data_IF_793458817628
#
_entry.id   IF_793458817628
#
_cell.length_a   1.000
_cell.length_b   1.000
_cell.length_c   1.000
_cell.angle_alpha   90.00
_cell.angle_beta   90.00
_cell.angle_gamma   90.00
#
_symmetry.space_group_name_H-M   'P 1'
#
loop_
_entity.id
_entity.type
_entity.pdbx_description
1 polymer ?
#
# COMPACT_ATOMS: atom_id res chain seq x y z
N UNK A 1 -0.40 35.39 -20.66
CA UNK A 1 0.50 33.88 -19.74
C UNK A 1 -0.70 33.23 -19.28
N UNK A 2 -0.10 31.66 -19.83
CA UNK A 2 -0.95 30.77 -19.53
C UNK A 2 -0.90 29.95 -18.19
N UNK A 3 -1.78 30.55 -17.17
CA UNK A 3 -1.99 29.95 -15.63
C UNK A 3 -3.42 29.49 -15.58
N UNK A 4 -3.51 28.26 -13.97
CA UNK A 4 -5.05 28.00 -14.19
C UNK A 4 -5.23 29.40 -12.89
N UNK A 5 -6.37 29.31 -12.75
CA UNK A 5 -6.83 30.81 -12.00
C UNK A 5 -6.92 30.03 -10.20
N UNK A 6 -7.31 28.58 -10.24
CA UNK A 6 -7.18 27.92 -8.67
C UNK A 6 -7.54 26.60 -9.07
N UNK A 7 -6.87 25.49 -8.22
CA UNK A 7 -6.36 24.26 -7.95
C UNK A 7 -7.72 23.48 -8.97
N UNK A 8 -8.67 24.15 -8.99
CA UNK A 8 -10.19 22.87 -9.80
C UNK A 8 -9.75 22.65 -11.25
N UNK A 9 -9.18 23.81 -11.57
CA UNK A 9 -8.97 23.57 -12.99
C UNK A 9 -7.96 23.00 -13.45
N UNK A 10 -7.05 22.38 -12.44
CA UNK A 10 -6.23 21.11 -12.83
C UNK A 10 -6.91 20.10 -12.78
N UNK A 11 -8.13 19.56 -12.64
CA UNK A 11 -9.12 18.57 -12.57
C UNK A 11 -8.94 18.10 -14.10
N UNK A 12 -8.86 16.29 -14.18
CA UNK A 12 -8.88 15.96 -15.39
C UNK A 12 -7.90 16.33 -16.24
N UNK A 13 -7.63 16.29 -17.35
CA UNK A 13 -6.70 15.76 -18.90
C UNK A 13 -5.40 15.48 -18.02
N UNK A 14 -5.69 13.57 -17.47
CA UNK A 14 -4.76 13.00 -16.79
C UNK A 14 -4.30 12.40 -17.92
N UNK A 15 -2.93 12.05 -17.63
CA UNK A 15 -1.86 11.41 -18.62
C UNK A 15 -2.48 9.53 -18.77
N UNK A 16 -2.09 9.69 -19.89
CA UNK A 16 -2.52 8.03 -20.44
C UNK A 16 -1.06 7.50 -20.45
N UNK A 17 -0.41 6.08 -19.89
CA UNK A 17 0.72 5.79 -19.70
C UNK A 17 0.41 4.19 -20.65
N UNK A 18 1.42 3.64 -21.63
CA UNK A 18 1.62 2.45 -21.97
C UNK A 18 1.99 1.28 -20.59
N UNK A 19 1.43 0.64 -20.57
CA UNK A 19 1.75 -0.39 -19.37
C UNK A 19 3.02 -1.23 -20.27
N UNK A 20 4.34 -1.78 -20.05
CA UNK A 20 4.80 -2.09 -20.60
C UNK A 20 5.56 -4.37 -20.32
N UNK A 21 5.98 -3.43 -18.72
CA UNK A 21 6.77 -5.24 -18.39
C UNK A 21 5.59 -5.87 -18.21
N UNK A 22 4.37 -5.45 -17.06
CA UNK A 22 3.53 -6.20 -16.46
C UNK A 22 2.54 -6.63 -17.93
N UNK A 23 2.48 -5.96 -19.02
CA UNK A 23 1.53 -6.57 -19.98
C UNK A 23 2.66 -7.26 -21.00
N UNK A 24 3.49 -7.58 -21.11
CA UNK A 24 4.81 -7.90 -22.27
C UNK A 24 4.43 -9.50 -23.05
N UNK A 25 3.11 -9.78 -22.36
CA UNK A 25 2.90 -11.65 -22.95
C UNK A 25 1.41 -11.15 -23.39
N UNK A 26 0.97 -9.90 -23.51
CA UNK A 26 -0.55 -9.29 -24.01
C UNK A 26 -0.44 -8.93 -25.04
N UNK A 27 -0.93 -9.42 -26.29
CA UNK A 27 -0.71 -9.18 -28.05
C UNK A 27 -1.08 -8.07 -27.78
N UNK A 28 -2.29 -6.80 -27.31
CA UNK A 28 -2.65 -5.91 -27.50
C UNK A 28 -1.95 -4.98 -26.83
N UNK A 29 -2.05 -3.61 -27.61
CA UNK A 29 -1.52 -2.47 -26.66
C UNK A 29 -2.37 -1.96 -25.14
N UNK A 30 -1.72 -2.22 -24.13
CA UNK A 30 -2.44 -1.83 -22.87
C UNK A 30 -1.76 0.13 -22.11
N UNK A 31 -2.85 0.70 -22.26
CA UNK A 31 -2.78 1.80 -21.27
C UNK A 31 -3.11 1.98 -20.58
N UNK A 32 -2.79 2.35 -19.22
CA UNK A 32 -3.19 2.83 -17.96
C UNK A 32 -3.45 4.44 -18.47
N UNK A 33 -4.94 4.88 -17.49
CA UNK A 33 -5.60 5.70 -17.57
C UNK A 33 -5.13 6.42 -16.23
N UNK A 34 -4.08 7.49 -15.82
CA UNK A 34 -3.51 7.20 -14.40
C UNK A 34 -4.48 8.75 -13.84
N UNK A 35 -5.22 8.57 -12.79
CA UNK A 35 -6.06 9.35 -12.17
C UNK A 35 -5.18 10.12 -10.84
N UNK A 36 -3.94 9.86 -11.06
CA UNK A 36 -3.62 9.98 -9.55
C UNK A 36 -2.55 11.59 -9.62
N UNK A 37 -3.21 12.26 -10.60
CA UNK A 37 -2.20 13.51 -11.21
C UNK A 37 -4.21 14.16 -11.11
N UNK A 38 -4.80 13.83 -10.62
CA UNK A 38 -5.65 15.19 -10.04
C UNK A 38 -4.70 15.72 -8.69
N UNK A 39 -5.73 17.08 -8.15
CA UNK A 39 -5.12 17.72 -7.28
C UNK A 39 -5.61 17.09 -5.99
N UNK A 40 -6.45 15.92 -5.69
CA UNK A 40 -6.81 15.56 -4.60
C UNK A 40 -6.34 13.72 -4.71
N UNK A 41 -5.05 13.62 -6.01
CA UNK A 41 -4.61 12.55 -6.05
C UNK A 41 -5.56 11.11 -6.28
N UNK A 42 -7.13 11.44 -6.86
CA UNK A 42 -8.02 10.31 -7.49
C UNK A 42 -8.41 11.00 -8.53
N UNK A 43 -9.34 9.87 -8.84
CA UNK A 43 -10.58 10.13 -9.89
C UNK A 43 -11.84 10.94 -9.40
N UNK A 44 -12.19 10.43 -7.95
CA UNK A 44 -13.07 11.09 -7.01
C UNK A 44 -12.79 12.81 -7.50
N UNK A 45 -12.29 13.17 -7.88
CA UNK A 45 -11.80 14.85 -7.64
C UNK A 45 -12.90 15.15 -8.86
N UNK A 46 -13.26 14.75 -10.04
CA UNK A 46 -14.15 14.89 -11.18
C UNK A 46 -15.50 14.97 -10.35
N UNK A 47 -15.40 13.95 -9.88
CA UNK A 47 -17.39 13.16 -9.30
C UNK A 47 -17.72 14.39 -8.64
N UNK A 48 -16.53 14.73 -7.58
CA UNK A 48 -16.59 15.58 -6.72
C UNK A 48 -17.46 17.05 -6.79
N UNK A 49 -16.38 17.73 -7.42
CA UNK A 49 -16.51 18.86 -8.81
C UNK A 49 -17.99 19.19 -9.05
N UNK A 50 -18.20 18.45 -9.72
CA UNK A 50 -19.42 18.00 -10.79
C UNK A 50 -20.68 18.16 -9.92
N UNK A 51 -20.71 17.03 -8.93
CA UNK A 51 -21.65 17.05 -7.78
C UNK A 51 -22.02 18.52 -7.28
N UNK A 52 -20.70 19.27 -6.55
CA UNK A 52 -21.06 20.16 -5.89
C UNK A 52 -21.47 21.25 -7.13
N UNK A 53 -21.33 21.30 -8.30
CA UNK A 53 -21.11 22.73 -9.43
C UNK A 53 -23.15 22.18 -9.64
N UNK A 54 -23.11 20.93 -10.17
CA UNK A 54 -24.99 20.69 -10.49
C UNK A 54 -26.30 21.16 -9.63
N UNK A 55 -25.23 20.76 -8.26
CA UNK A 55 -26.19 21.03 -6.63
C UNK A 55 -26.13 22.82 -6.78
N UNK A 56 -24.70 23.26 -7.17
CA UNK A 56 -25.22 24.85 -7.18
C UNK A 56 -26.11 25.29 -8.03
N UNK A 57 -25.71 25.04 -9.29
CA UNK A 57 -26.82 25.51 -10.56
C UNK A 57 -28.07 24.68 -10.68
N UNK A 58 -28.76 24.10 -9.82
CA UNK A 58 -30.02 23.32 -9.36
C UNK A 58 -30.78 23.92 -7.93
N UNK A 59 -30.13 24.80 -7.04
CA UNK A 59 -30.61 25.26 -5.71
C UNK A 59 -30.11 24.42 -4.78
N UNK A 60 -30.13 23.03 -4.89
CA UNK A 60 -30.51 22.11 -3.74
C UNK A 60 -28.49 22.92 -2.84
N UNK A 61 -27.39 23.12 -3.41
CA UNK A 61 -26.40 24.10 -2.66
C UNK A 61 -26.76 25.24 -2.63
N UNK A 62 -26.50 25.69 -1.49
CA UNK A 62 -26.76 27.34 -1.08
C UNK A 62 -25.23 27.76 -0.58
N UNK A 63 -24.92 29.02 -1.10
CA UNK A 63 -23.80 29.87 -0.45
C UNK A 63 -23.71 29.64 0.92
N UNK A 64 -22.33 29.16 1.40
CA UNK A 64 -22.04 29.06 2.70
C UNK A 64 -22.97 27.85 3.54
N UNK A 65 -23.14 26.80 2.68
CA UNK A 65 -23.95 25.68 3.23
C UNK A 65 -22.27 24.40 3.49
N UNK A 66 -22.65 23.50 4.46
CA UNK A 66 -22.03 22.23 4.76
C UNK A 66 -22.41 21.33 4.04
N UNK A 67 -21.73 20.64 3.99
CA UNK A 67 -21.79 19.61 2.51
C UNK A 67 -21.02 18.31 3.78
N UNK A 68 -22.04 17.45 3.82
CA UNK A 68 -21.71 16.33 4.56
C UNK A 68 -21.87 15.07 3.92
N UNK A 69 -20.64 14.15 4.34
CA UNK A 69 -20.89 12.97 3.38
C UNK A 69 -20.13 11.79 4.18
N UNK A 70 -20.98 10.20 4.11
CA UNK A 70 -20.37 9.23 4.55
C UNK A 70 -19.23 8.96 3.87
N UNK A 71 -17.51 9.02 4.26
CA UNK A 71 -16.66 8.76 2.83
C UNK A 71 -15.28 8.55 4.01
N UNK A 72 -14.57 7.59 3.74
CA UNK A 72 -13.26 7.37 4.49
C UNK A 72 -12.01 7.92 3.38
N UNK A 73 -12.17 8.45 2.24
CA UNK A 73 -11.38 8.79 1.52
C UNK A 73 -10.98 9.69 0.73
N UNK A 74 -11.10 8.95 -0.86
CA UNK A 74 -10.51 10.07 -2.08
C UNK A 74 -12.04 10.78 -1.98
N UNK A 75 -13.49 10.55 -2.23
CA UNK A 75 -14.46 11.70 -2.25
C UNK A 75 -14.31 12.36 -1.23
N UNK A 76 -14.09 12.54 0.14
CA UNK A 76 -13.99 13.40 1.00
C UNK A 76 -12.83 14.71 0.53
N UNK A 77 -11.52 13.60 -0.30
CA UNK A 77 -10.59 14.97 -0.25
C UNK A 77 -11.46 15.62 -1.59
N UNK A 78 -11.66 15.14 -2.72
CA UNK A 78 -12.06 15.90 -3.73
C UNK A 78 -13.24 16.63 -3.19
N UNK A 79 -14.42 16.68 -2.53
CA UNK A 79 -15.32 17.22 -1.59
C UNK A 79 -14.40 18.43 -1.60
N UNK A 80 -13.34 18.39 -0.44
CA UNK A 80 -12.82 19.18 0.71
C UNK A 80 -11.97 20.20 -0.06
N UNK A 81 -11.21 19.34 -1.26
CA UNK A 81 -10.33 20.98 -1.91
C UNK A 81 -11.04 21.93 -2.93
N UNK A 82 -12.65 21.34 -3.19
CA UNK A 82 -13.46 22.00 -3.99
C UNK A 82 -14.51 23.04 -3.11
N UNK A 83 -14.71 22.28 -1.93
CA UNK A 83 -15.21 23.24 -1.23
C UNK A 83 -14.55 24.39 -0.52
N UNK A 84 -12.78 24.39 -0.40
CA UNK A 84 -12.24 25.61 0.13
C UNK A 84 -11.84 26.36 -0.83
N UNK A 85 -12.38 26.19 -2.39
CA UNK A 85 -12.16 27.04 -3.11
C UNK A 85 -13.81 27.67 -3.41
N UNK A 86 -15.03 27.10 -3.57
CA UNK A 86 -16.22 27.50 -3.19
C UNK A 86 -16.57 28.24 -2.27
N UNK A 87 -15.65 28.40 -0.73
CA UNK A 87 -16.28 28.96 0.52
C UNK A 87 -17.39 28.05 1.17
N UNK A 88 -17.45 26.61 0.89
CA UNK A 88 -18.72 25.61 1.96
C UNK A 88 -17.32 25.32 3.09
N UNK A 89 -18.53 24.81 3.79
CA UNK A 89 -18.02 24.09 5.16
C UNK A 89 -18.04 22.24 5.25
N UNK A 90 -17.26 21.91 5.40
CA UNK A 90 -17.08 20.36 4.79
C UNK A 90 -17.30 19.46 6.66
N UNK A 91 -18.33 18.05 6.64
CA UNK A 91 -18.04 17.34 7.86
C UNK A 91 -18.02 16.03 7.23
N UNK A 92 -16.99 14.78 7.72
CA UNK A 92 -17.29 13.81 6.91
C UNK A 92 -17.18 12.96 8.11
N UNK A 93 -18.15 11.81 8.30
CA UNK A 93 -18.46 10.63 8.98
C UNK A 93 -17.58 9.32 8.40
N UNK A 94 -16.97 8.65 9.28
CA UNK A 94 -16.03 7.66 8.83
C UNK A 94 -15.73 6.51 10.10
N UNK A 95 -15.24 5.40 9.14
CA UNK A 95 -15.23 4.71 10.40
C UNK A 95 -13.92 4.25 11.02
N UNK A 96 -13.69 4.22 12.23
CA UNK A 96 -11.77 3.90 12.71
C UNK A 96 -11.16 3.03 12.04
N UNK A 97 -11.85 2.03 11.30
CA UNK A 97 -10.89 0.96 10.24
C UNK A 97 -10.15 1.94 9.77
N UNK A 98 -10.46 3.41 9.33
CA UNK A 98 -9.43 3.97 8.27
C UNK A 98 -8.57 4.74 8.92
N UNK A 99 -7.35 5.06 8.07
CA UNK A 99 -6.24 5.32 8.70
C UNK A 99 -6.04 6.78 9.62
N UNK A 100 -5.08 7.16 10.25
CA UNK A 100 -5.14 8.30 11.10
C UNK A 100 -4.78 9.52 9.64
N UNK A 101 -3.86 9.30 8.74
CA UNK A 101 -3.24 10.10 7.60
C UNK A 101 -4.56 10.55 6.83
N UNK A 102 -5.36 9.77 6.50
CA UNK A 102 -6.48 9.94 5.96
C UNK A 102 -7.61 11.13 6.55
N UNK A 103 -7.82 10.91 7.78
CA UNK A 103 -8.16 12.10 8.93
C UNK A 103 -7.45 13.13 8.64
N UNK A 104 -6.62 13.25 8.76
CA UNK A 104 -5.45 14.16 9.09
C UNK A 104 -5.48 15.12 7.63
N UNK A 105 -5.45 14.64 6.57
CA UNK A 105 -5.53 15.17 5.32
C UNK A 105 -6.82 16.06 4.88
N UNK A 106 -8.32 15.41 5.24
CA UNK A 106 -9.37 16.14 5.33
C UNK A 106 -9.29 16.87 6.33
N UNK A 107 -8.74 17.12 7.61
CA UNK A 107 -8.41 18.26 8.68
C UNK A 107 -7.90 19.06 7.86
N UNK A 108 -6.37 18.76 7.47
CA UNK A 108 -6.00 19.50 6.54
C UNK A 108 -6.19 20.97 5.80
N UNK A 109 -7.49 20.03 5.14
CA UNK A 109 -8.19 21.16 4.17
C UNK A 109 -9.76 21.85 5.15
N UNK A 110 -9.67 21.81 6.57
CA UNK A 110 -10.26 22.47 7.27
C UNK A 110 -12.02 21.97 7.25
N UNK A 111 -11.79 20.40 6.88
CA UNK A 111 -13.17 19.68 7.45
C UNK A 111 -13.08 19.01 8.61
N UNK A 112 -14.44 19.02 9.42
CA UNK A 112 -14.68 18.22 10.12
C UNK A 112 -14.48 16.69 10.15
N UNK A 113 -14.05 15.97 10.92
CA UNK A 113 -14.07 14.18 10.35
C UNK A 113 -15.01 13.77 11.74
N UNK A 114 -15.89 12.99 12.09
CA UNK A 114 -16.58 12.40 12.53
C UNK A 114 -16.21 10.98 12.86
N UNK A 115 -15.48 10.21 13.88
CA UNK A 115 -14.66 8.99 13.60
C UNK A 115 -16.17 7.88 14.35
N UNK A 116 -16.40 7.17 13.50
CA UNK A 116 -17.89 6.37 14.24
C UNK A 116 -17.56 4.96 14.05
N UNK A 117 -18.00 3.91 15.08
CA UNK A 117 -17.37 2.56 15.03
C UNK A 117 -17.78 1.65 13.61
N UNK A 118 -16.50 1.08 13.02
CA UNK A 118 -16.45 -0.09 12.15
C UNK A 118 -17.91 -1.63 12.38
N UNK A 119 -18.04 -1.91 14.01
CA UNK A 119 -18.69 -3.00 14.52
C UNK A 119 -19.85 -2.80 14.78
N UNK A 120 -20.43 -2.11 13.88
CA UNK A 120 -21.99 -1.85 13.89
C UNK A 120 -22.90 -2.28 12.62
N UNK A 121 -24.09 -2.42 13.01
CA UNK A 121 -24.93 -2.72 11.17
C UNK A 121 -25.11 -1.21 10.64
N UNK A 122 -25.52 -1.47 9.55
CA UNK A 122 -25.54 -0.03 8.78
C UNK A 122 -26.82 1.19 9.25
N UNK A 123 -27.77 0.67 10.29
CA UNK A 123 -28.95 1.16 10.84
C UNK A 123 -28.43 1.70 11.98
N UNK A 124 -28.00 1.07 12.56
CA UNK A 124 -27.29 1.55 13.90
C UNK A 124 -27.30 3.16 14.21
N UNK A 125 -27.69 3.49 14.98
CA UNK A 125 -27.69 5.28 15.26
C UNK A 125 -25.92 5.46 15.15
N UNK A 126 -25.32 4.95 15.49
CA UNK A 126 -23.71 5.06 15.44
C UNK A 126 -23.01 4.98 14.03
N UNK A 127 -23.47 4.04 13.38
CA UNK A 127 -22.31 4.15 12.15
C UNK A 127 -22.58 5.42 11.06
N UNK A 128 -21.67 5.01 10.53
CA UNK A 128 -21.57 6.79 9.58
C UNK A 128 -22.51 6.87 8.61
N UNK A 129 -23.26 5.94 7.89
CA UNK A 129 -24.22 6.34 7.15
C UNK A 129 -25.30 7.22 8.14
N UNK A 130 -25.37 6.87 9.27
CA UNK A 130 -26.88 7.03 10.15
C UNK A 130 -25.97 8.49 11.03
N UNK A 131 -25.36 8.42 11.17
CA UNK A 131 -24.58 9.79 11.83
C UNK A 131 -24.58 10.62 10.37
N UNK A 132 -24.02 10.31 9.22
CA UNK A 132 -24.34 11.32 8.27
C UNK A 132 -25.63 11.69 8.09
N UNK A 133 -26.46 11.22 7.94
CA UNK A 133 -28.03 10.94 7.61
C UNK A 133 -28.08 12.01 8.73
N UNK A 134 -28.31 12.10 10.33
CA UNK A 134 -28.62 12.72 11.24
C UNK A 134 -27.69 14.06 10.95
N UNK A 135 -26.76 14.41 10.95
CA UNK A 135 -26.03 15.37 10.66
C UNK A 135 -26.52 16.33 9.64
N UNK A 136 -26.84 16.12 8.64
CA UNK A 136 -27.64 16.72 7.55
C UNK A 136 -29.03 17.35 8.19
N UNK A 137 -29.70 16.71 8.61
CA UNK A 137 -30.70 17.54 9.49
C UNK A 137 -30.63 18.01 10.74
N UNK A 138 -29.66 18.13 11.24
CA UNK A 138 -29.22 18.94 12.82
C UNK A 138 -28.65 20.12 11.92
N UNK A 139 -27.82 20.11 10.91
CA UNK A 139 -27.45 21.42 10.77
C UNK A 139 -27.75 22.20 9.61
N UNK A 140 -28.32 23.36 9.65
CA UNK A 140 -28.49 24.08 9.28
C UNK A 140 -28.13 24.49 7.66
N UNK A 141 -28.43 24.72 6.57
CA UNK A 141 -27.93 24.20 5.46
C UNK A 141 -26.91 23.30 4.86
N UNK A 142 -27.58 22.20 5.32
CA UNK A 142 -26.14 21.52 4.85
C UNK A 142 -26.99 20.87 3.72
N UNK A 143 -26.02 19.67 2.96
CA UNK A 143 -26.66 19.04 1.66
C UNK A 143 -25.27 18.06 1.79
N UNK A 144 -26.14 16.95 1.48
CA UNK A 144 -25.94 15.63 1.64
C UNK A 144 -25.05 14.90 -0.31
N UNK A 145 -24.04 14.79 -0.47
CA UNK A 145 -23.73 14.73 -2.27
C UNK A 145 -24.25 13.74 -2.51
N UNK A 146 -24.48 12.57 -1.72
CA UNK A 146 -24.77 11.19 -1.92
C UNK A 146 -23.87 10.32 -2.73
N UNK A 147 -22.83 10.05 -2.97
CA UNK A 147 -21.80 9.54 -4.11
C UNK A 147 -22.83 8.63 -4.78
N UNK A 148 -23.04 7.46 -4.06
CA UNK A 148 -23.95 6.11 -4.62
C UNK A 148 -25.06 6.47 -5.43
N UNK A 149 -26.03 7.39 -5.58
CA UNK A 149 -27.13 7.47 -5.73
C UNK A 149 -27.16 8.61 -7.06
N UNK A 150 -26.24 10.01 -6.60
CA UNK A 150 -26.54 10.93 -7.38
C UNK A 150 -25.43 10.80 -8.29
N UNK A 151 -26.48 10.74 -9.88
CA UNK A 151 -25.99 10.82 -11.11
C UNK A 151 -25.09 12.07 -11.50
N UNK A 152 -25.14 12.74 -10.97
CA UNK A 152 -23.67 13.29 -11.19
C UNK A 152 -22.31 13.03 -11.14
N UNK A 153 -22.56 12.17 -10.18
CA UNK A 153 -21.03 11.33 -10.30
C UNK A 153 -20.97 10.29 -11.59
N UNK A 154 -21.57 9.82 -12.20
CA UNK A 154 -21.31 9.50 -13.60
C UNK A 154 -21.46 9.79 -14.73
N UNK A 155 -22.43 11.51 -14.49
CA UNK A 155 -22.28 12.79 -15.58
C UNK A 155 -21.11 12.89 -15.57
N UNK A 156 -20.24 13.25 -14.81
CA UNK A 156 -18.76 13.78 -14.21
C UNK A 156 -17.83 12.88 -15.43
N UNK A 157 -17.98 11.59 -15.24
CA UNK A 157 -17.21 10.56 -16.10
C UNK A 157 -17.60 10.49 -17.49
N UNK A 158 -18.64 11.36 -17.69
CA UNK A 158 -19.75 10.94 -19.33
C UNK A 158 -19.11 12.32 -20.06
N UNK A 159 -18.94 13.52 -19.13
CA UNK A 159 -18.83 14.91 -19.82
C UNK A 159 -17.08 15.19 -19.63
N UNK A 160 -16.47 14.45 -19.04
CA UNK A 160 -14.99 14.34 -18.92
C UNK A 160 -14.11 13.29 -19.23
N UNK A 161 -14.07 12.24 -18.55
CA UNK A 161 -13.04 10.83 -18.35
C UNK A 161 -13.19 10.14 -20.01
N UNK A 162 -14.76 10.29 -20.20
CA UNK A 162 -14.99 9.48 -21.82
C UNK A 162 -14.06 10.39 -22.83
N UNK A 163 -14.58 11.51 -22.81
CA UNK A 163 -13.92 12.81 -23.48
C UNK A 163 -12.19 12.37 -23.66
N UNK A 164 -11.85 12.18 -22.66
CA UNK A 164 -10.24 11.96 -22.81
C UNK A 164 -9.84 11.02 -23.08
N UNK A 165 -10.47 10.10 -22.88
CA UNK A 165 -10.06 8.48 -23.13
C UNK A 165 -10.29 8.26 -24.95
N UNK A 166 -11.18 8.77 -25.35
CA UNK A 166 -11.92 8.74 -26.78
C UNK A 166 -10.60 9.31 -27.33
N UNK A 167 -10.33 10.73 -27.29
CA UNK A 167 -9.16 11.50 -27.94
C UNK A 167 -7.76 10.90 -27.78
N UNK A 168 -7.37 10.61 -26.64
CA UNK A 168 -6.08 10.49 -26.01
C UNK A 168 -5.69 8.69 -26.71
N UNK A 169 -6.54 7.74 -27.24
CA UNK A 169 -6.49 6.82 -28.05
C UNK A 169 -6.83 7.00 -29.46
N UNK A 170 -6.78 8.02 -30.21
CA UNK A 170 -7.13 8.42 -31.88
C UNK A 170 -8.67 7.87 -32.03
N UNK A 171 -9.57 7.53 -30.93
CA UNK A 171 -10.51 6.52 -31.30
C UNK A 171 -10.69 5.05 -31.24
N UNK A 172 -9.72 4.66 -31.24
CA UNK A 172 -9.52 3.39 -31.38
C UNK A 172 -9.34 2.42 -30.25
N UNK A 173 -9.84 2.80 -28.65
CA UNK A 173 -10.05 2.31 -27.84
C UNK A 173 -11.22 1.03 -28.16
N UNK A 174 -10.65 -0.19 -27.81
CA UNK A 174 -11.45 -1.42 -28.22
C UNK A 174 -11.70 -2.06 -26.77
N UNK A 175 -11.39 -1.81 -25.35
CA UNK A 175 -11.57 -2.56 -24.40
C UNK A 175 -11.81 -1.24 -22.92
N UNK A 176 -12.41 -1.22 -21.84
CA UNK A 176 -12.27 -0.54 -20.55
C UNK A 176 -12.03 -0.88 -19.59
N UNK A 177 -11.06 -1.07 -18.70
CA UNK A 177 -11.14 -2.14 -17.71
C UNK A 177 -11.28 -0.96 -16.26
N UNK A 178 -12.13 -1.41 -15.64
CA UNK A 178 -12.60 -0.39 -14.29
C UNK A 178 -12.54 -1.08 -12.84
N UNK A 179 -11.99 -0.94 -12.02
CA UNK A 179 -12.44 -1.14 -10.94
C UNK A 179 -13.85 -0.47 -10.64
N UNK A 180 -14.72 -1.22 -9.81
CA UNK A 180 -15.91 -0.74 -10.05
C UNK A 180 -17.18 -0.79 -7.97
N UNK A 181 -17.00 0.23 -8.03
CA UNK A 181 -17.20 0.62 -6.17
C UNK A 181 -18.29 1.32 -6.70
N UNK A 182 -18.63 2.74 -6.81
CA UNK A 182 -20.12 3.49 -6.65
C UNK A 182 -20.60 3.37 -7.75
N UNK A 183 -19.70 3.08 -8.98
CA UNK A 183 -20.28 2.67 -10.69
C UNK A 183 -20.31 3.84 -11.21
N UNK A 184 -19.73 5.01 -11.07
CA UNK A 184 -20.10 6.24 -11.80
C UNK A 184 -18.78 6.42 -12.72
N UNK A 185 -17.85 5.86 -12.63
CA UNK A 185 -16.48 6.11 -13.19
C UNK A 185 -16.81 5.06 -14.56
N UNK A 186 -17.31 3.95 -14.18
CA UNK A 186 -17.17 2.71 -15.27
C UNK A 186 -18.37 2.87 -16.35
N UNK A 187 -19.84 3.55 -15.53
CA UNK A 187 -20.87 3.65 -15.97
C UNK A 187 -21.00 5.29 -17.05
N UNK A 188 -20.44 6.02 -16.47
CA UNK A 188 -20.28 7.58 -17.23
C UNK A 188 -19.58 7.56 -18.54
N UNK A 189 -18.18 6.81 -18.29
CA UNK A 189 -17.06 6.80 -19.20
C UNK A 189 -17.65 5.31 -20.34
N UNK A 190 -18.59 4.80 -19.52
CA UNK A 190 -18.69 3.21 -20.87
C UNK A 190 -19.15 3.80 -21.55
N UNK A 191 -20.71 4.70 -21.47
CA UNK A 191 -21.39 5.63 -21.67
C UNK A 191 -21.53 6.42 -23.12
N UNK A 192 -20.56 7.27 -22.27
CA UNK A 192 -19.73 8.22 -23.52
C UNK A 192 -18.91 6.98 -24.70
N UNK A 193 -18.24 6.18 -24.10
CA UNK A 193 -17.35 5.09 -25.23
C UNK A 193 -18.29 4.67 -26.43
N UNK A 194 -19.59 3.96 -25.84
CA UNK A 194 -20.55 3.20 -26.16
C UNK A 194 -21.51 3.65 -27.07
N UNK A 195 -21.69 5.16 -27.39
CA UNK A 195 -22.43 6.18 -28.14
C UNK A 195 -21.42 6.43 -29.14
N UNK A 196 -20.10 6.89 -28.93
CA UNK A 196 -18.80 6.75 -30.27
C UNK A 196 -18.84 5.40 -30.74
N UNK A 197 -18.56 4.04 -30.03
CA UNK A 197 -18.36 2.80 -31.20
C UNK A 197 -19.30 1.93 -29.57
N UNK A 198 -20.26 1.21 -30.38
CA UNK A 198 -21.23 0.28 -29.57
C UNK A 198 -20.43 -0.90 -29.13
N UNK A 199 -19.31 -1.53 -30.16
CA UNK A 199 -18.68 -2.81 -30.00
C UNK A 199 -17.50 -2.47 -29.02
N UNK A 200 -17.37 -1.48 -28.57
CA UNK A 200 -16.19 -1.21 -26.92
C UNK A 200 -17.07 -2.21 -25.84
N UNK A 201 -15.66 -2.74 -25.43
CA UNK A 201 -16.29 -3.95 -24.36
C UNK A 201 -15.96 -3.43 -23.06
N UNK A 202 -16.85 -2.65 -22.16
CA UNK A 202 -16.65 -2.77 -20.80
C UNK A 202 -16.64 -3.32 -19.82
N UNK A 203 -15.47 -3.49 -19.17
CA UNK A 203 -15.14 -4.54 -18.47
C UNK A 203 -15.08 -4.10 -17.01
N UNK A 204 -15.74 -4.50 -15.81
CA UNK A 204 -15.96 -4.38 -14.77
C UNK A 204 -15.17 -4.81 -13.78
N UNK A 205 -14.33 -4.69 -12.52
CA UNK A 205 -13.26 -5.61 -11.91
C UNK A 205 -14.24 -5.49 -10.98
N UNK A 206 -14.13 -6.44 -9.78
CA UNK A 206 -15.06 -6.87 -8.64
C UNK A 206 -14.16 -7.45 -7.72
N UNK A 207 -14.62 -7.13 -6.32
CA UNK A 207 -13.89 -8.29 -5.20
C UNK A 207 -15.04 -9.46 -4.84
N UNK A 208 -13.98 -10.32 -4.01
CA UNK A 208 -15.23 -11.07 -3.39
C UNK A 208 -15.60 -10.39 -2.11
N UNK A 209 -16.96 -10.97 -1.86
CA UNK A 209 -17.31 -10.10 -0.67
C UNK A 209 -18.08 -8.81 -1.08
N UNK A 210 -18.31 -8.75 -2.44
CA UNK A 210 -19.42 -7.95 -3.08
C UNK A 210 -20.15 -8.47 -4.07
N UNK A 211 -21.44 -8.10 -4.47
CA UNK A 211 -22.40 -8.10 -5.05
C UNK A 211 -22.57 -8.29 -6.96
N UNK A 212 -21.87 -7.50 -7.08
CA UNK A 212 -21.96 -6.73 -8.68
C UNK A 212 -21.59 -8.10 -9.38
N UNK A 213 -20.67 -9.54 -9.57
CA UNK A 213 -20.70 -9.91 -10.30
C UNK A 213 -21.49 -11.12 -10.61
N UNK A 214 -21.59 -11.61 -9.35
CA UNK A 214 -23.80 -12.24 -9.34
C UNK A 214 -24.78 -11.87 -9.65
N UNK A 215 -24.69 -10.35 -9.69
CA UNK A 215 -25.98 -9.72 -9.54
C UNK A 215 -26.16 -9.16 -11.68
N UNK A 216 -24.62 -9.29 -12.01
CA UNK A 216 -24.35 -9.01 -13.56
C UNK A 216 -24.73 -10.75 -14.34
N UNK A 217 -24.85 -11.83 -13.66
CA UNK A 217 -24.96 -12.86 -14.12
C UNK A 217 -25.91 -13.60 -14.44
N UNK A 218 -26.55 -13.12 -13.04
CA UNK A 218 -27.73 -13.69 -12.68
C UNK A 218 -29.20 -13.13 -12.86
N UNK A 219 -28.87 -12.07 -12.42
CA UNK A 219 -29.94 -10.64 -12.14
C UNK A 219 -31.06 -10.56 -10.88
N UNK A 220 -29.98 -11.66 -9.84
CA UNK A 220 -30.48 -11.53 -7.99
C UNK A 220 -29.46 -11.35 -7.53
N UNK A 221 -29.85 -10.66 -6.52
CA UNK A 221 -28.97 -9.79 -5.49
C UNK A 221 -28.81 -10.71 -4.28
N UNK A 222 -27.78 -11.75 -4.11
CA UNK A 222 -27.52 -12.58 -3.74
C UNK A 222 -26.59 -12.11 -2.31
N UNK A 223 -27.37 -12.10 -0.82
CA UNK A 223 -26.39 -11.53 0.10
C UNK A 223 -25.20 -12.64 0.63
N UNK A 224 -25.73 -13.57 0.12
CA UNK A 224 -24.53 -14.86 0.45
C UNK A 224 -23.37 -14.57 -0.48
N UNK A 225 -22.99 -13.39 -1.22
CA UNK A 225 -21.65 -12.86 -1.34
C UNK A 225 -21.35 -12.08 -0.71
N UNK A 226 -22.14 -11.32 -0.06
CA UNK A 226 -21.22 -10.28 1.12
C UNK A 226 -20.74 -10.96 2.17
N UNK A 227 -19.20 -10.38 2.23
CA UNK A 227 -18.31 -10.36 3.73
C UNK A 227 -17.49 -9.94 3.41
N UNK A 228 -16.49 -9.61 4.75
CA UNK A 228 -15.56 -8.69 4.60
C UNK A 228 -14.80 -8.76 3.73
N UNK A 229 -13.78 -7.61 3.40
CA UNK A 229 -12.45 -7.43 2.23
C UNK A 229 -11.94 -6.53 2.51
N UNK A 230 -10.64 -6.67 2.25
CA UNK A 230 -9.39 -5.55 2.41
C UNK A 230 -9.92 -4.68 1.62
N UNK A 231 -10.39 -4.95 -0.14
CA UNK A 231 -9.77 -4.18 -1.14
C UNK A 231 -10.58 -2.69 -1.13
N UNK A 232 -10.08 -1.50 -1.37
CA UNK A 232 -10.89 -0.32 -1.27
C UNK A 232 -11.16 0.40 -2.19
N UNK A 233 -11.86 0.94 -1.77
CA UNK A 233 -13.03 1.81 -3.14
C UNK A 233 -13.62 0.46 -4.42
N UNK A 234 -13.36 -0.81 -4.20
CA UNK A 234 -14.08 -1.69 -5.64
C UNK A 234 -14.84 -2.26 -4.38
N UNK A 235 -16.27 -2.60 -5.25
CA UNK A 235 -17.08 -4.23 -4.43
C UNK A 235 -18.28 -2.73 -3.25
N UNK A 236 -19.15 -3.53 -3.68
CA UNK A 236 -20.63 -3.19 -2.56
C UNK A 236 -21.21 -4.00 -1.85
N UNK A 237 -22.13 -3.95 -1.09
CA UNK A 237 -22.90 -4.87 -0.23
C UNK A 237 -24.72 -4.58 -0.81
N UNK A 238 -24.25 -3.67 -1.83
CA UNK A 238 -25.68 -3.07 -2.39
C UNK A 238 -25.99 -2.59 -3.54
N UNK A 239 -26.78 -2.51 -4.53
CA UNK A 239 -26.74 -1.96 -5.80
C UNK A 239 -26.99 0.20 -5.98
N UNK A 240 -25.81 0.21 -5.79
CA UNK A 240 -25.80 2.05 -6.35
C UNK A 240 -26.48 2.04 -7.63
N UNK A 241 -26.96 3.31 -7.32
CA UNK A 241 -27.95 3.86 -8.78
C UNK A 241 -27.14 4.21 -9.67
N UNK A 242 -25.48 4.82 -9.72
CA UNK A 242 -24.86 4.87 -10.71
C UNK A 242 -24.76 3.61 -11.08
N UNK A 243 -24.85 2.11 -11.07
CA UNK A 243 -24.39 1.29 -11.53
C UNK A 243 -25.46 0.74 -12.49
N UNK A 244 -24.98 1.20 -14.15
CA UNK A 244 -26.12 0.83 -15.25
C UNK A 244 -25.28 -0.77 -15.48
N UNK A 245 -26.32 -2.16 -14.88
CA UNK A 245 -25.37 -2.97 -15.70
C UNK A 245 -25.67 -3.43 -17.22
N UNK A 246 -26.25 -2.77 -17.86
CA UNK A 246 -26.60 -2.79 -19.20
C UNK A 246 -25.28 -2.12 -20.20
N UNK A 247 -24.53 -1.08 -19.30
CA UNK A 247 -23.51 -0.35 -20.23
C UNK A 247 -22.39 -1.74 -19.86
N UNK A 248 -22.19 -2.31 -18.77
CA UNK A 248 -21.02 -2.75 -18.18
C UNK A 248 -21.40 -4.89 -18.97
N UNK A 249 -20.66 -5.21 -19.89
CA UNK A 249 -20.43 -6.39 -20.83
C UNK A 249 -20.15 -7.66 -19.71
N UNK A 250 -19.18 -7.39 -18.35
CA UNK A 250 -18.30 -8.21 -17.70
C UNK A 250 -18.08 -7.81 -16.88
N UNK A 251 -17.88 -8.60 -15.71
CA UNK A 251 -17.09 -8.34 -14.54
C UNK A 251 -16.24 -9.57 -13.74
N UNK A 252 -15.20 -9.39 -13.60
CA UNK A 252 -13.83 -10.47 -13.15
C UNK A 252 -13.84 -10.03 -11.85
N UNK A 253 -13.79 -11.00 -11.01
CA UNK A 253 -14.13 -10.83 -9.57
C UNK A 253 -11.98 -11.43 -9.35
N UNK A 254 -11.65 -10.36 -8.36
CA UNK A 254 -10.14 -10.70 -7.74
C UNK A 254 -10.23 -10.30 -6.56
N UNK A 255 -9.00 -11.40 -6.01
CA UNK A 255 -9.09 -11.25 -4.45
C UNK A 255 -8.08 -9.92 -3.86
N UNK A 256 -7.98 -10.44 -2.59
CA UNK A 256 -7.44 -8.99 -1.93
C UNK A 256 -5.77 -9.39 -2.10
N UNK A 257 -5.49 -10.18 -1.94
CA UNK A 257 -3.89 -10.66 -2.20
C UNK A 257 -3.54 -10.58 -3.95
N UNK A 258 -4.34 -10.89 -4.49
CA UNK A 258 -3.92 -10.75 -6.27
C UNK A 258 -3.86 -8.79 -6.33
N UNK A 259 -4.80 -8.20 -5.88
CA UNK A 259 -4.84 -6.96 -5.87
C UNK A 259 -3.72 -6.32 -5.02
N UNK A 260 -3.32 -6.64 -3.71
CA UNK A 260 -2.25 -6.24 -3.54
C UNK A 260 -1.04 -6.52 -3.72
N UNK A 261 -0.63 -7.43 -4.08
CA UNK A 261 0.92 -7.80 -4.75
C UNK A 261 0.24 -7.12 -6.32
N UNK A 262 -0.12 -7.44 -7.06
CA UNK A 262 -0.24 -6.47 -8.50
C UNK A 262 0.25 -4.79 -8.09
N UNK A 263 -0.67 -4.39 -6.96
CA UNK A 263 -0.47 -3.00 -6.18
C UNK A 263 0.90 -2.71 -6.36
N UNK A 264 1.97 -3.42 -5.65
CA UNK A 264 3.19 -3.57 -5.62
C UNK A 264 4.01 -3.78 -6.93
N UNK A 265 3.72 -4.51 -7.71
CA UNK A 265 4.23 -4.72 -9.15
C UNK A 265 4.22 -3.80 -9.86
N UNK A 266 2.80 -2.70 -9.81
CA UNK A 266 2.80 -1.62 -10.74
C UNK A 266 4.33 -0.59 -10.89
N UNK A 267 3.89 -0.29 -8.78
CA UNK A 267 4.89 0.51 -8.74
C UNK A 267 6.72 -0.42 -9.04
N UNK A 268 6.52 -1.21 -9.14
CA UNK A 268 8.10 -2.07 -9.05
C UNK A 268 8.36 -2.22 -10.69
N UNK A 269 7.66 -2.29 -11.46
CA UNK A 269 7.68 -2.58 -12.51
C UNK A 269 7.61 -1.87 -13.87
N UNK A 270 6.92 -1.24 -13.36
CA UNK A 270 6.18 0.47 -14.26
C UNK A 270 6.59 1.61 -13.45
N UNK A 271 7.01 1.83 -12.70
CA UNK A 271 7.19 2.82 -11.92
C UNK A 271 6.28 3.94 -11.43
N UNK A 272 4.64 3.80 -11.15
CA UNK A 272 3.55 4.20 -11.49
C UNK A 272 2.97 3.46 -9.51
N UNK A 273 3.23 4.82 -9.14
CA UNK A 273 3.04 4.45 -7.38
C UNK A 273 1.24 4.80 -7.19
N UNK A 274 0.64 3.90 -7.53
CA UNK A 274 -1.10 3.70 -7.94
C UNK A 274 -1.33 2.81 -6.50
N UNK A 275 -2.86 3.12 -6.11
CA UNK A 275 -3.27 2.90 -5.20
C UNK A 275 -3.62 0.94 -5.56
N UNK A 276 -4.71 0.54 -4.12
CA UNK A 276 -4.97 -0.83 -4.45
C UNK A 276 -6.37 -1.07 -5.39
N UNK A 277 -6.98 -0.29 -5.69
CA UNK A 277 -7.95 -0.39 -6.65
C UNK A 277 -7.68 -0.44 -8.45
N UNK A 278 -6.41 0.15 -7.99
CA UNK A 278 -5.15 -0.30 -9.68
C UNK A 278 -5.24 -1.11 -9.78
N UNK A 279 -3.85 -1.78 -8.25
CA UNK A 279 -3.62 -3.14 -8.12
C UNK A 279 -4.90 -4.12 -8.88
N UNK A 280 -6.51 -4.23 -8.42
CA UNK A 280 -6.79 -4.76 -8.63
C UNK A 280 -7.28 -4.65 -10.15
N UNK A 281 -7.81 -3.66 -10.62
CA UNK A 281 -8.14 -3.24 -12.06
C UNK A 281 -7.01 -3.92 -12.59
N UNK A 282 -5.50 -4.08 -12.53
CA UNK A 282 -4.76 -4.27 -13.45
C UNK A 282 -4.72 -6.07 -13.08
N UNK A 283 -4.73 -6.51 -12.25
CA UNK A 283 -4.71 -8.28 -11.65
C UNK A 283 -5.88 -8.67 -12.66
N UNK A 284 -7.79 -8.39 -12.42
CA UNK A 284 -8.58 -8.43 -13.44
C UNK A 284 -7.69 -8.34 -14.87
N UNK A 285 -7.59 -7.40 -15.44
CA UNK A 285 -7.21 -7.62 -16.95
C UNK A 285 -5.93 -8.54 -17.32
N UNK A 286 -5.09 -9.00 -16.15
CA UNK A 286 -4.54 -9.82 -16.74
C UNK A 286 -5.55 -11.54 -16.38
N UNK A 287 -5.99 -11.72 -15.90
CA UNK A 287 -6.92 -12.85 -15.27
C UNK A 287 -7.79 -12.85 -16.75
N UNK A 288 -8.11 -11.71 -17.15
CA UNK A 288 -9.04 -12.02 -18.54
C UNK A 288 -7.61 -11.60 -20.11
N UNK A 289 -6.91 -11.99 -19.80
CA UNK A 289 -5.66 -11.93 -20.63
C UNK A 289 -5.88 -12.07 -22.57
N UNK A 290 -6.20 -13.77 -21.84
CA UNK A 290 -6.30 -14.54 -23.16
C UNK A 290 -7.84 -13.85 -24.20
N UNK A 291 -8.68 -12.99 -23.70
CA UNK A 291 -9.43 -12.14 -24.44
C UNK A 291 -8.87 -11.10 -25.69
N UNK A 292 -7.87 -10.40 -25.19
CA UNK A 292 -7.42 -9.62 -26.19
C UNK A 292 -6.23 -9.87 -27.32
N UNK A 293 -6.91 -9.34 -28.33
CA UNK A 293 -5.81 -9.82 -29.47
C UNK A 293 -5.15 -8.68 -30.45
N UNK A 294 -4.28 -8.89 -31.04
CA UNK A 294 -3.19 -8.18 -31.57
C UNK A 294 -4.03 -7.18 -32.27
N UNK A 295 -4.26 -5.79 -31.97
CA UNK A 295 -4.78 -4.95 -33.22
C UNK A 295 -5.78 -4.15 -31.70
N UNK A 296 -6.04 -5.25 -30.80
CA UNK A 296 -7.10 -4.36 -29.50
C UNK A 296 -6.55 -2.98 -28.87
N UNK A 297 -6.86 -2.14 -28.50
CA UNK A 297 -6.38 -1.19 -27.34
C UNK A 297 -7.18 -1.25 -25.94
N UNK A 298 -6.63 -1.63 -24.50
CA UNK A 298 -7.29 -1.96 -23.89
C UNK A 298 -6.53 -0.21 -22.68
N UNK A 299 -7.84 0.00 -22.66
CA UNK A 299 -7.43 0.71 -21.37
C UNK A 299 -7.50 0.77 -19.77
N UNK A 300 -7.15 0.74 -19.18
CA UNK A 300 -7.36 0.41 -18.07
C UNK A 300 -7.41 1.76 -16.88
N UNK A 301 -8.35 1.42 -16.02
CA UNK A 301 -8.02 2.98 -15.02
C UNK A 301 -7.35 3.13 -13.49
N UNK A 302 -6.49 3.75 -13.51
CA UNK A 302 -5.35 3.66 -12.20
C UNK A 302 -6.15 4.91 -11.51
N UNK A 303 -6.82 4.42 -10.15
CA UNK A 303 -8.27 5.48 -9.48
C UNK A 303 -7.51 6.45 -8.93
N UNK A 304 -6.28 5.89 -8.07
CA UNK A 304 -6.17 6.90 -6.74
C UNK A 304 -4.00 6.68 -6.72
N UNK A 305 -3.80 7.26 -5.72
CA UNK A 305 -2.17 7.19 -5.82
C UNK A 305 -2.26 6.55 -4.01
N UNK A 306 -1.01 5.46 -4.50
CA UNK A 306 -0.10 4.80 -3.68
C UNK A 306 -0.07 5.22 -2.34
N UNK A 307 0.69 6.70 -2.00
CA UNK A 307 0.96 7.37 -0.75
C UNK A 307 -0.21 6.69 0.43
N UNK A 308 -1.32 6.48 -0.12
CA UNK A 308 -2.47 6.42 0.66
C UNK A 308 -2.13 4.84 1.39
N UNK A 309 -1.45 4.25 0.99
CA UNK A 309 -1.56 2.46 1.22
C UNK A 309 -0.18 2.22 1.60
N UNK A 310 0.58 3.22 1.97
CA UNK A 310 1.78 2.73 2.94
C UNK A 310 2.29 2.16 3.49
N UNK A 311 1.52 2.17 5.03
CA UNK A 311 1.32 1.29 5.37
C UNK A 311 0.76 0.17 5.40
N UNK A 312 -0.25 -0.46 4.46
CA UNK A 312 -0.57 -1.16 4.21
C UNK A 312 -0.29 -2.36 2.73
N UNK A 313 -0.75 -2.28 1.79
CA UNK A 313 -0.03 -3.11 0.32
C UNK A 313 1.62 -2.90 0.34
N UNK A 314 2.22 -1.49 0.78
CA UNK A 314 3.61 -0.85 0.50
C UNK A 314 4.19 -1.85 1.72
N UNK A 315 3.54 -2.33 2.48
CA UNK A 315 4.64 -2.79 4.56
C UNK A 315 4.27 -3.88 4.08
N UNK A 316 5.69 -4.70 4.54
CA UNK A 316 6.22 -5.86 4.27
C UNK A 316 5.42 -6.75 5.30
N UNK A 317 5.83 -6.50 6.78
CA UNK A 317 5.35 -6.80 7.86
C UNK A 317 3.30 -6.86 7.69
N UNK A 318 3.13 -5.71 7.14
CA UNK A 318 1.38 -5.62 6.92
C UNK A 318 0.93 -6.98 6.09
N UNK A 319 1.79 -6.52 4.70
CA UNK A 319 1.31 -8.07 3.59
C UNK A 319 1.50 -9.72 4.33
N UNK A 320 2.71 -9.77 5.12
CA UNK A 320 2.77 -11.20 5.87
C UNK A 320 1.93 -11.75 6.93
N UNK A 321 1.15 -10.29 7.85
CA UNK A 321 0.13 -10.76 8.84
C UNK A 321 -0.88 -10.88 8.33
N UNK A 322 -1.12 -11.46 6.90
CA UNK A 322 -2.08 -10.80 6.05
C UNK A 322 -2.33 -12.40 5.37
N UNK A 323 -0.90 -12.84 5.05
CA UNK A 323 -0.61 -14.24 4.45
C UNK A 323 -0.20 -13.36 3.31
N UNK A 324 -0.03 -12.59 2.46
CA UNK A 324 -0.11 -12.01 1.27
C UNK A 324 1.32 -12.34 0.48
N UNK A 325 2.44 -12.27 1.58
CA UNK A 325 3.61 -12.53 1.24
C UNK A 325 4.27 -13.50 2.05
N UNK A 326 4.87 -14.16 1.58
CA UNK A 326 5.73 -15.23 2.51
C UNK A 326 6.68 -14.69 3.37
N UNK A 327 6.88 -15.74 5.04
CA UNK A 327 7.46 -15.21 6.03
C UNK A 327 9.26 -15.29 4.90
N UNK A 328 9.90 -14.23 5.33
CA UNK A 328 11.37 -14.57 5.25
C UNK A 328 11.62 -14.77 5.99
N UNK A 329 12.31 -15.90 5.50
CA UNK A 329 13.83 -16.62 6.11
C UNK A 329 14.45 -15.48 6.84
N UNK A 330 14.71 -15.25 8.59
CA UNK A 330 15.83 -14.30 8.59
C UNK A 330 16.84 -14.60 8.26
N UNK A 331 17.82 -13.20 7.91
CA UNK A 331 19.09 -13.62 7.09
C UNK A 331 19.79 -13.25 8.30
N UNK A 332 21.25 -12.96 8.35
CA UNK A 332 22.26 -13.08 9.41
C UNK A 332 21.94 -11.26 9.71
N UNK A 333 21.87 -10.66 9.00
CA UNK A 333 21.65 -9.07 9.28
C UNK A 333 20.40 -8.77 10.14
N UNK A 334 19.02 -9.67 10.02
CA UNK A 334 18.01 -9.91 10.79
C UNK A 334 18.38 -10.48 12.82
N UNK A 335 19.27 -11.12 12.43
CA UNK A 335 20.05 -11.69 13.58
C UNK A 335 20.74 -10.61 14.61
N UNK A 336 21.12 -9.90 14.49
CA UNK A 336 21.94 -8.51 14.82
C UNK A 336 20.82 -7.39 15.53
N UNK A 337 19.71 -7.13 15.22
CA UNK A 337 18.65 -6.19 15.19
C UNK A 337 18.28 -5.72 16.70
N UNK A 338 18.17 -6.46 17.51
CA UNK A 338 18.40 -6.35 18.86
C UNK A 338 20.02 -5.39 19.63
N UNK A 339 20.83 -5.66 18.49
CA UNK A 339 22.19 -4.47 18.98
C UNK A 339 23.04 -4.50 18.17
N UNK A 340 22.24 -3.85 16.71
CA UNK A 340 23.24 -3.31 15.36
C UNK A 340 23.69 -2.23 16.06
N UNK A 341 23.22 -1.06 16.89
CA UNK A 341 23.74 0.17 17.44
C UNK A 341 24.79 -0.42 18.15
N UNK A 342 25.27 -1.24 18.95
CA UNK A 342 26.16 -1.59 19.61
C UNK A 342 27.65 -1.78 18.64
N UNK A 343 28.16 -1.24 19.76
CA UNK A 343 29.92 -0.86 18.70
C UNK A 343 30.42 -2.35 19.42
N UNK A 344 30.67 -2.87 17.95
CA UNK A 344 31.59 -4.31 18.37
C UNK A 344 33.09 -4.01 19.56
N UNK A 345 32.91 -5.03 20.39
CA UNK A 345 34.06 -4.88 21.52
C UNK A 345 35.13 -6.10 20.91
N UNK A 346 36.09 -5.28 20.98
CA UNK A 346 37.75 -6.11 20.39
C UNK A 346 38.72 -5.71 21.42
N UNK A 347 39.91 -6.37 20.89
CA UNK A 347 40.61 -6.35 21.59
C UNK A 347 42.09 -6.44 20.62
N UNK A 348 43.09 -5.97 21.22
CA UNK A 348 44.29 -6.18 20.30
C UNK A 348 45.56 -6.95 20.92
N UNK A 349 45.87 -7.40 19.40
CA UNK A 349 46.43 -9.00 19.80
C UNK A 349 47.91 -8.83 20.71
N UNK A 350 48.19 -7.65 20.92
CA UNK A 350 49.47 -7.19 21.70
C UNK A 350 48.82 -6.54 23.21
N UNK A 351 47.67 -6.49 23.71
CA UNK A 351 47.03 -6.30 24.83
C UNK A 351 47.34 -7.41 25.85
N UNK A 352 47.48 -7.27 26.98
CA UNK A 352 47.24 -8.35 27.84
C UNK A 352 46.00 -9.06 27.97
N UNK A 353 46.50 -10.71 28.24
CA UNK A 353 45.35 -11.20 28.66
C UNK A 353 44.04 -10.96 29.60
N UNK A 354 44.79 -9.99 31.06
CA UNK A 354 44.42 -9.69 31.66
C UNK A 354 43.09 -8.34 31.74
N UNK A 355 43.17 -7.20 30.42
CA UNK A 355 42.71 -6.27 29.88
C UNK A 355 41.52 -7.33 29.23
N UNK A 356 41.64 -8.24 28.31
CA UNK A 356 40.84 -9.03 27.83
C UNK A 356 39.43 -9.50 28.36
N UNK A 357 39.32 -10.41 29.36
CA UNK A 357 38.81 -10.78 30.57
C UNK A 357 38.42 -9.55 31.34
N UNK A 358 38.85 -8.50 31.84
CA UNK A 358 38.33 -7.54 32.40
C UNK A 358 37.17 -7.05 31.24
N UNK A 359 37.04 -6.88 30.31
CA UNK A 359 36.33 -6.58 28.93
C UNK A 359 34.97 -7.66 29.42
N UNK A 360 35.36 -8.87 28.94
CA UNK A 360 34.44 -9.83 29.11
C UNK A 360 33.65 -10.01 29.95
N UNK A 361 34.30 -9.92 31.70
CA UNK A 361 33.92 -9.58 32.91
C UNK A 361 32.58 -8.03 32.95
N UNK A 362 33.17 -7.28 32.50
CA UNK A 362 32.34 -6.12 32.62
C UNK A 362 31.54 -5.69 31.51
N UNK A 363 31.36 -6.81 30.42
CA UNK A 363 30.32 -6.35 29.47
C UNK A 363 29.72 -8.03 29.34
N UNK A 364 29.90 -8.24 30.60
CA UNK A 364 29.13 -9.85 30.74
C UNK A 364 29.22 -10.87 29.07
N UNK A 365 30.17 -11.05 28.74
CA UNK A 365 30.02 -11.21 26.97
C UNK A 365 31.55 -12.53 27.35
N UNK A 366 30.87 -13.71 26.33
CA UNK A 366 31.66 -15.00 26.77
C UNK A 366 32.77 -14.65 25.56
N UNK A 367 32.78 -14.01 24.52
CA UNK A 367 33.90 -14.04 23.06
C UNK A 367 33.50 -12.89 22.65
N UNK A 368 35.44 -12.62 22.50
CA UNK A 368 35.97 -11.13 22.08
C UNK A 368 36.50 -11.44 20.92
N UNK A 369 36.54 -10.69 19.70
CA UNK A 369 37.22 -10.71 18.29
C UNK A 369 38.82 -10.09 18.41
N UNK A 370 39.80 -10.65 18.16
CA UNK A 370 41.14 -9.77 18.14
C UNK A 370 41.52 -9.48 17.26
N UNK A 371 42.12 -8.25 17.27
CA UNK A 371 42.38 -7.10 16.11
C UNK A 371 43.96 -7.65 16.02
N UNK A 372 44.49 -7.05 14.44
CA UNK A 372 45.67 -7.07 14.56
C UNK A 372 46.00 -5.76 13.50
N UNK A 373 45.86 -4.31 14.34
CA UNK A 373 45.16 -3.04 13.46
C UNK A 373 43.76 -2.97 12.91
N UNK A 374 43.77 -3.42 11.55
CA UNK A 374 41.91 -3.31 11.24
C UNK A 374 41.67 -4.68 10.43
N UNK A 375 42.82 -5.58 10.98
CA UNK A 375 42.66 -7.15 10.60
C UNK A 375 41.84 -7.76 11.60
N UNK A 376 41.05 -8.78 11.73
CA UNK A 376 40.75 -10.00 12.47
C UNK A 376 41.49 -11.01 12.32
N UNK A 377 42.66 -11.36 13.64
CA UNK A 377 43.32 -12.48 13.31
C UNK A 377 42.91 -13.20 14.57
N UNK A 378 42.13 -12.92 15.06
CA UNK A 378 42.24 -14.15 16.32
C UNK A 378 40.74 -13.80 17.14
N UNK A 379 40.67 -15.02 17.96
CA UNK A 379 39.24 -14.50 18.91
C UNK A 379 39.25 -15.75 20.03
N UNK A 380 38.75 -14.57 21.19
CA UNK A 380 39.10 -15.38 22.44
C UNK A 380 37.57 -15.79 22.74
N UNK A 381 37.53 -17.12 24.18
CA UNK A 381 36.19 -17.74 24.27
C UNK A 381 36.52 -17.66 25.69
N UNK A 382 35.83 -17.25 26.84
CA UNK A 382 35.82 -16.93 27.90
C UNK A 382 36.08 -18.97 28.44
N UNK A 383 35.70 -20.07 28.56
CA UNK A 383 36.25 -20.91 28.93
C UNK A 383 37.22 -21.44 28.36
N UNK A 384 37.84 -21.30 27.32
CA UNK A 384 39.34 -21.56 26.92
C UNK A 384 40.31 -20.79 27.39
N UNK A 385 39.77 -19.13 27.42
CA UNK A 385 40.82 -18.44 28.57
C UNK A 385 40.34 -18.83 30.07
N UNK A 386 39.96 -19.54 30.52
CA UNK A 386 39.51 -19.78 31.91
C UNK A 386 40.17 -21.07 31.52
N UNK A 387 40.04 -22.19 31.34
CA UNK A 387 40.90 -23.36 31.59
C UNK A 387 42.62 -23.17 31.29
N UNK A 388 43.05 -21.83 30.49
CA UNK A 388 44.53 -21.75 30.23
C UNK A 388 45.12 -21.32 31.99
N UNK A 389 44.47 -20.39 32.23
CA UNK A 389 44.52 -19.47 33.58
C UNK A 389 44.63 -20.22 35.09
N UNK A 390 43.17 -21.37 34.89
CA UNK A 390 43.76 -21.99 36.07
C UNK A 390 45.04 -23.02 35.93
N UNK A 391 45.65 -23.07 34.84
CA UNK A 391 46.69 -24.04 34.93
C UNK A 391 48.15 -23.14 34.90
N UNK A 392 47.65 -22.09 34.48
CA UNK A 392 48.89 -20.98 34.77
C UNK A 392 48.49 -19.27 34.45
N UNK A 393 48.60 -18.89 35.93
CA UNK A 393 47.75 -17.80 36.54
C UNK A 393 48.97 -16.97 35.88
N UNK A 394 50.00 -16.66 35.60
CA UNK A 394 51.10 -16.10 35.34
C UNK A 394 50.73 -15.74 33.70
N UNK A 395 49.55 -16.29 32.72
CA UNK A 395 49.23 -16.24 31.61
C UNK A 395 48.75 -14.53 31.49
N UNK A 396 48.16 -14.22 32.44
CA UNK A 396 47.34 -13.08 32.65
C UNK A 396 48.37 -11.80 32.41
N UNK A 397 49.66 -11.53 32.43
CA UNK A 397 50.66 -10.74 32.35
C UNK A 397 50.86 -10.74 30.66
N UNK A 398 50.34 -12.24 30.42
CA UNK A 398 50.97 -12.40 28.54
C UNK A 398 50.32 -11.51 27.92
N UNK A 399 50.51 -11.30 26.36
CA UNK A 399 49.65 -11.22 25.44
C UNK A 399 48.80 -11.90 24.93
N UNK A 400 47.54 -11.39 24.54
CA UNK A 400 46.29 -12.11 23.47
C UNK A 400 47.00 -12.95 22.92
N UNK A 401 47.60 -13.10 21.98
CA UNK A 401 48.41 -13.79 20.72
C UNK A 401 49.04 -15.40 21.72
N UNK A 402 48.88 -15.39 22.87
CA UNK A 402 49.58 -17.25 23.64
C UNK A 402 48.44 -17.42 23.72
N UNK A 403 47.07 -17.43 23.94
CA UNK A 403 45.81 -17.94 23.88
C UNK A 403 44.70 -17.80 22.98
N UNK A 404 45.15 -16.39 22.01
CA UNK A 404 43.64 -16.92 21.34
C UNK A 404 43.59 -17.94 20.29
N UNK A 405 42.47 -18.29 20.13
CA UNK A 405 41.90 -18.84 18.73
C UNK A 405 42.04 -18.55 17.50
N UNK A 406 41.81 -19.69 16.57
CA UNK A 406 41.71 -19.05 15.46
C UNK A 406 40.38 -17.71 15.54
N UNK A 407 40.45 -17.03 14.26
CA UNK A 407 39.20 -15.76 13.95
C UNK A 407 38.26 -16.20 13.48
N UNK A 408 37.38 -15.51 14.13
CA UNK A 408 35.55 -16.00 13.25
C UNK A 408 35.73 -15.62 12.04
N UNK A 409 34.72 -16.66 11.35
CA UNK A 409 34.55 -16.57 10.24
C UNK A 409 33.74 -15.35 9.99
N UNK A 410 33.98 -14.92 8.33
CA UNK A 410 32.74 -14.01 8.03
C UNK A 410 31.71 -14.65 7.23
N UNK A 411 30.67 -13.82 7.84
CA UNK A 411 29.44 -14.21 6.46
C UNK A 411 28.48 -13.31 5.83
N UNK A 412 27.94 -13.27 5.17
CA UNK A 412 27.03 -12.44 4.55
C UNK A 412 26.01 -11.96 4.35
N UNK A 413 25.96 -11.32 4.59
CA UNK A 413 24.69 -9.91 5.48
C UNK A 413 23.31 -10.86 4.95
N UNK A 414 23.14 -11.50 4.04
CA UNK A 414 21.75 -12.31 3.62
C UNK A 414 22.07 -13.63 3.72
N UNK A 415 23.07 -14.17 4.11
CA UNK A 415 23.01 -15.05 4.60
C UNK A 415 22.13 -16.07 5.64
N UNK A 416 21.51 -17.24 4.81
CA UNK A 416 19.91 -17.74 5.81
C UNK A 416 20.69 -18.11 7.43
N UNK A 417 19.64 -18.15 7.96
CA UNK A 417 19.90 -18.47 9.30
C UNK A 417 20.86 -20.23 9.50
N UNK A 418 20.14 -20.87 8.06
CA UNK A 418 20.62 -22.23 8.26
C UNK A 418 22.22 -22.33 7.84
N UNK A 419 22.72 -21.40 6.76
CA UNK A 419 24.01 -20.88 6.62
C UNK A 419 25.00 -20.49 7.87
N UNK A 420 24.50 -19.50 8.58
CA UNK A 420 25.00 -18.82 9.86
C UNK A 420 25.16 -20.31 10.85
N UNK A 421 24.25 -21.01 11.17
CA UNK A 421 23.97 -21.78 12.21
C UNK A 421 25.46 -22.97 12.08
N UNK A 422 25.63 -23.39 10.63
CA UNK A 422 26.62 -24.53 9.80
C UNK A 422 28.02 -23.83 10.55
N UNK A 423 28.30 -22.87 10.32
CA UNK A 423 29.28 -21.82 10.66
C UNK A 423 29.95 -21.49 12.04
N UNK A 424 28.58 -22.05 13.38
CA UNK A 424 28.73 -22.03 14.66
C UNK A 424 29.03 -23.18 15.03
N UNK A 425 30.03 -23.51 15.07
CA UNK A 425 30.48 -24.55 15.91
C UNK A 425 31.28 -24.79 17.20
N UNK A 426 31.83 -25.68 17.56
CA UNK A 426 32.73 -25.47 18.69
C UNK A 426 33.84 -25.38 18.81
N UNK A 427 34.77 -25.16 17.84
CA UNK A 427 36.15 -24.56 17.76
C UNK A 427 35.55 -22.85 17.21
N UNK A 428 34.19 -22.46 16.31
CA UNK A 428 34.33 -21.12 16.25
C UNK A 428 32.85 -20.92 16.62
N UNK A 429 32.74 -20.25 18.02
CA UNK A 429 31.54 -20.06 19.07
C UNK A 429 30.20 -18.81 18.18
N UNK A 430 30.84 -18.40 17.27
CA UNK A 430 30.40 -16.78 16.77
C UNK A 430 31.08 -16.79 15.20
N UNK A 431 30.48 -16.07 14.73
CA UNK A 431 30.63 -15.55 12.98
C UNK A 431 30.53 -14.06 13.11
N UNK A 432 31.51 -13.51 12.53
CA UNK A 432 31.19 -11.88 12.22
C UNK A 432 30.76 -11.34 10.42
N UNK A 433 29.79 -10.61 10.56
CA UNK A 433 29.00 -9.72 9.94
C UNK A 433 29.69 -8.73 9.74
N UNK A 434 29.86 -8.21 8.07
CA UNK A 434 29.88 -6.57 7.84
C UNK A 434 28.82 -6.13 7.44
N UNK A 435 28.06 -5.01 7.61
CA UNK A 435 27.11 -4.74 7.20
C UNK A 435 27.20 -3.76 5.84
N UNK A 436 26.64 -2.94 5.51
CA UNK A 436 26.26 -1.87 4.25
C UNK A 436 27.05 -0.87 4.35
N UNK A 437 27.64 -0.40 5.74
CA UNK A 437 27.78 0.69 6.42
C UNK A 437 29.38 -0.02 6.43
N UNK A 438 29.50 -1.03 6.27
CA UNK A 438 31.25 -1.46 6.49
C UNK A 438 31.38 -1.51 7.98
N UNK A 439 30.42 -1.37 8.94
CA UNK A 439 30.48 -1.79 10.00
C UNK A 439 30.62 -3.19 10.58
N UNK A 440 31.03 -4.14 11.88
CA UNK A 440 31.29 -5.11 11.62
C UNK A 440 30.71 -6.32 13.05
N UNK A 441 29.76 -6.64 12.77
CA UNK A 441 29.29 -7.43 14.11
C UNK A 441 29.31 -8.75 14.37
N UNK A 442 28.68 -9.05 15.40
CA UNK A 442 29.23 -10.68 15.90
C UNK A 442 27.94 -11.26 16.45
N UNK A 443 27.81 -12.33 15.41
CA UNK A 443 26.57 -12.72 15.76
C UNK A 443 27.06 -14.46 16.89
N UNK A 444 26.20 -14.81 17.36
CA UNK A 444 26.45 -15.83 18.26
C UNK A 444 25.43 -16.94 18.18
N UNK A 445 25.14 -18.29 19.21
CA UNK A 445 24.18 -18.62 19.09
C UNK A 445 22.81 -18.46 19.88
N UNK A 446 23.36 -17.49 20.73
CA UNK A 446 21.79 -16.47 21.37
C UNK A 446 21.07 -16.03 20.37
N UNK A 447 21.43 -15.10 19.19
CA UNK A 447 21.05 -14.54 18.39
C UNK A 447 20.18 -15.49 17.63
N UNK A 448 20.66 -16.56 17.29
CA UNK A 448 20.08 -17.38 16.81
C UNK A 448 18.81 -17.76 17.51
N UNK A 449 19.08 -18.45 18.57
CA UNK A 449 17.90 -18.84 19.23
C UNK A 449 16.99 -17.63 19.67
N UNK A 450 17.07 -16.46 20.04
CA UNK A 450 16.50 -15.36 20.38
C UNK A 450 15.44 -15.21 18.91
N UNK A 451 16.09 -15.43 17.71
CA UNK A 451 15.61 -15.20 16.62
C UNK A 451 14.32 -16.41 16.08
N UNK A 452 14.62 -17.43 16.60
CA UNK A 452 13.96 -18.61 16.54
C UNK A 452 12.54 -18.67 17.34
N UNK A 453 12.86 -17.72 18.71
CA UNK A 453 11.63 -17.68 19.43
C UNK A 453 10.67 -16.98 19.79
N UNK A 454 10.94 -15.95 18.46
CA UNK A 454 9.83 -14.79 18.33
C UNK A 454 9.41 -15.11 16.73
#
# INVERSE_FOLDING_TARGET
MKYCKNILETIGNTPMVKINSITKDIPALVLAKVETFNPGNSIKDRMALKMIEDAEKDGRLKPGATIIEGTSGNTGMGLAIASVIKGYKCVFTSTDKQSKEKFDALRAFGAEVVVCPTNVEPEDERSYYSVSSRLVNEIPNAWKPNQYDNLSNSAAHYESTGPEIWEQTDGKITHLVVGVGTGGTICGTGRYLKEKNPNIKILGIDTYGSVFKKYKETGIFDKNEIYPYITEGIGEDFLPQNVDFNIIDHFEKVTDKDAAIMTRRIAREEAILAGNSAGSAMAGLLQMKDQFKAGDVVVVIFHDHGTRYLGKMFNDDWMRDRGFLEDSKPKAIDLIASHKDQKLLTVNVDEKIATAVALMTKYNISQIPVKKGTEFVGALNDSHVFAQLITNDNLKQETVDKVMQKAFPFVNMNASIEDVSKMITKESNAVLMKDRLGEVHIITKHDIIESISK
#
